data_IF_515903942128
#
_entry.id   IF_515903942128
#
_cell.length_a   1.000
_cell.length_b   1.000
_cell.length_c   1.000
_cell.angle_alpha   90.00
_cell.angle_beta   90.00
_cell.angle_gamma   90.00
#
_symmetry.space_group_name_H-M   'P 1'
#
loop_
_entity.id
_entity.type
_entity.pdbx_description
1 polymer ?
#
# COMPACT_ATOMS: atom_id res chain seq x y z
N UNK A 1 2.59 -44.04 36.36
CA UNK A 1 0.76 -43.59 35.96
C UNK A 1 0.63 -41.50 36.81
N UNK A 2 1.30 -41.26 37.91
CA UNK A 2 1.31 -39.78 38.20
C UNK A 2 1.62 -39.30 37.34
N UNK A 3 2.81 -39.13 36.53
CA UNK A 3 3.46 -38.44 35.53
C UNK A 3 2.22 -38.74 34.17
N UNK A 4 2.27 -39.68 33.57
CA UNK A 4 1.18 -39.58 32.92
C UNK A 4 0.17 -39.10 32.85
N UNK A 5 -0.27 -38.70 33.59
CA UNK A 5 -1.76 -37.93 34.43
C UNK A 5 -1.63 -36.79 34.08
N UNK A 6 0.03 -36.03 34.65
CA UNK A 6 0.30 -34.66 34.46
C UNK A 6 0.18 -34.41 32.91
N UNK A 7 0.91 -34.90 32.19
CA UNK A 7 0.89 -34.97 30.56
C UNK A 7 -0.37 -34.74 30.07
N UNK A 8 -1.40 -35.57 30.43
CA UNK A 8 -2.32 -35.84 29.88
C UNK A 8 -3.25 -34.46 30.30
N UNK A 9 -3.07 -34.46 31.56
CA UNK A 9 -3.70 -33.05 31.77
C UNK A 9 -3.25 -31.73 31.00
N UNK A 10 -2.21 -31.75 31.19
CA UNK A 10 -1.36 -30.39 30.69
C UNK A 10 -1.82 -29.99 28.92
N UNK A 11 -1.91 -31.59 28.44
CA UNK A 11 -2.53 -31.25 27.03
C UNK A 11 -3.76 -31.41 26.95
N UNK A 12 -4.58 -31.31 27.28
CA UNK A 12 -6.37 -30.86 27.78
C UNK A 12 -6.37 -29.90 28.03
N UNK A 13 -5.61 -28.85 28.84
CA UNK A 13 -5.21 -27.61 28.97
C UNK A 13 -4.94 -26.94 27.78
N UNK A 14 -3.59 -27.23 27.14
CA UNK A 14 -3.52 -26.16 26.38
C UNK A 14 -4.08 -26.50 24.83
N UNK A 15 -5.30 -27.67 24.91
CA UNK A 15 -5.99 -27.76 23.79
C UNK A 15 -7.34 -27.46 23.69
N UNK A 16 -7.35 -27.06 25.18
CA UNK A 16 -9.05 -26.11 25.55
C UNK A 16 -8.27 -24.68 25.63
N UNK A 17 -7.17 -23.81 26.30
CA UNK A 17 -7.14 -22.64 25.86
C UNK A 17 -7.02 -22.83 24.28
N UNK A 18 -6.39 -23.36 23.44
CA UNK A 18 -6.43 -23.15 21.81
C UNK A 18 -7.64 -22.79 21.23
N UNK A 19 -8.30 -24.31 21.62
CA UNK A 19 -9.92 -24.18 21.13
C UNK A 19 -10.51 -23.04 22.19
N UNK A 20 -10.40 -21.93 22.82
CA UNK A 20 -11.66 -20.99 23.12
C UNK A 20 -10.43 -19.68 22.58
N UNK A 21 -9.54 -19.62 21.81
CA UNK A 21 -8.67 -18.70 21.62
C UNK A 21 -9.18 -18.93 20.24
N UNK A 22 -9.16 -19.62 19.33
CA UNK A 22 -9.93 -20.05 18.46
C UNK A 22 -11.09 -18.93 17.90
N UNK A 23 -11.99 -20.14 19.28
CA UNK A 23 -13.13 -19.04 19.17
C UNK A 23 -13.78 -17.55 19.53
N UNK A 24 -12.75 -16.91 20.23
CA UNK A 24 -12.77 -15.62 20.29
C UNK A 24 -12.30 -14.96 19.03
N UNK A 25 -11.76 -15.25 18.47
CA UNK A 25 -11.16 -14.79 17.02
C UNK A 25 -12.10 -14.65 16.20
N UNK A 26 -12.79 -15.87 16.17
CA UNK A 26 -14.10 -16.39 14.96
C UNK A 26 -15.09 -15.49 15.11
N UNK A 27 -15.30 -15.23 16.97
CA UNK A 27 -16.35 -13.89 17.42
C UNK A 27 -16.17 -12.60 16.58
N UNK A 28 -14.68 -12.49 16.93
CA UNK A 28 -14.13 -11.25 17.05
C UNK A 28 -14.68 -10.94 15.19
N UNK A 29 -14.25 -11.77 14.21
CA UNK A 29 -14.56 -12.06 12.98
C UNK A 29 -15.86 -11.64 12.05
N UNK A 30 -16.51 -12.11 12.67
CA UNK A 30 -18.27 -12.05 12.37
C UNK A 30 -18.29 -10.78 13.47
N UNK A 31 -18.34 -9.92 13.88
CA UNK A 31 -18.75 -8.94 14.27
C UNK A 31 -17.83 -7.57 14.17
N UNK A 32 -18.08 -7.05 12.86
CA UNK A 32 -16.93 -6.10 12.23
C UNK A 32 -17.44 -4.78 12.30
N UNK A 33 -18.93 -4.77 12.73
CA UNK A 33 -19.38 -3.48 12.67
C UNK A 33 -19.49 -2.50 13.44
N UNK A 34 -18.58 -1.30 13.65
CA UNK A 34 -18.09 -0.74 14.56
C UNK A 34 -18.85 0.83 14.51
N UNK A 35 -18.42 1.36 15.24
CA UNK A 35 -18.90 3.21 14.86
C UNK A 35 -18.36 4.53 15.28
N UNK A 36 -17.87 5.34 14.55
CA UNK A 36 -16.88 6.09 13.69
C UNK A 36 -16.42 6.68 15.56
N UNK A 37 -17.11 6.75 16.32
CA UNK A 37 -16.45 7.18 18.00
C UNK A 37 -15.90 6.11 18.54
N UNK A 38 -15.69 4.55 17.86
CA UNK A 38 -15.03 3.83 18.36
C UNK A 38 -13.44 3.94 17.88
N UNK A 39 -13.40 5.30 17.06
CA UNK A 39 -11.94 5.19 16.93
C UNK A 39 -11.35 6.70 17.18
N UNK A 40 -10.67 6.87 17.78
CA UNK A 40 -10.02 7.79 18.49
C UNK A 40 -9.71 8.83 16.79
N UNK A 41 -9.44 10.46 17.15
CA UNK A 41 -9.50 11.30 15.50
C UNK A 41 -7.78 11.12 15.56
N UNK A 42 -7.15 11.28 14.73
CA UNK A 42 -5.62 11.05 14.36
C UNK A 42 -5.14 12.32 15.06
N UNK A 43 -5.49 13.70 15.28
CA UNK A 43 -5.18 14.57 15.79
C UNK A 43 -5.24 14.49 17.45
N UNK A 44 -6.19 13.64 17.79
CA UNK A 44 -5.47 13.12 19.58
C UNK A 44 -4.13 12.42 19.83
N UNK A 45 -4.00 11.39 18.73
CA UNK A 45 -2.86 11.33 18.52
C UNK A 45 -1.80 11.90 18.23
N UNK A 46 -1.73 12.78 17.61
CA UNK A 46 -0.98 13.86 17.87
C UNK A 46 -0.04 14.75 19.01
N UNK A 47 -1.27 14.63 19.86
CA UNK A 47 -0.48 15.26 21.12
C UNK A 47 0.33 14.98 21.83
N UNK A 48 0.79 13.40 21.71
CA UNK A 48 1.51 12.59 22.02
C UNK A 48 2.76 11.85 20.87
N UNK A 49 1.82 11.63 19.82
CA UNK A 49 2.49 11.03 18.81
C UNK A 49 3.35 11.86 17.65
N UNK A 50 3.51 13.62 17.66
CA UNK A 50 3.61 13.75 17.18
C UNK A 50 4.42 13.76 15.78
N UNK A 51 5.66 13.25 15.98
CA UNK A 51 6.67 12.97 15.04
C UNK A 51 5.90 11.45 13.64
N UNK A 52 5.12 10.87 13.74
CA UNK A 52 4.56 9.50 13.47
C UNK A 52 3.39 10.52 13.36
N UNK A 53 2.41 11.05 13.21
CA UNK A 53 1.31 12.06 13.20
C UNK A 53 2.25 12.94 11.98
N UNK A 54 3.46 13.74 11.84
CA UNK A 54 3.56 14.57 10.63
C UNK A 54 3.93 14.07 9.94
N UNK A 55 4.55 12.76 9.98
CA UNK A 55 4.74 11.67 8.29
C UNK A 55 3.62 11.03 8.21
N UNK A 56 2.58 10.43 8.90
CA UNK A 56 1.48 9.96 8.38
C UNK A 56 1.00 11.08 7.89
N UNK A 57 0.60 12.40 8.20
CA UNK A 57 -0.17 13.49 7.49
C UNK A 57 0.56 13.73 6.12
N UNK A 58 2.00 13.91 5.73
CA UNK A 58 2.17 13.61 4.53
C UNK A 58 1.77 12.51 3.69
N UNK A 59 1.64 11.23 3.91
CA UNK A 59 1.64 10.21 3.20
C UNK A 59 0.52 9.79 3.00
N UNK A 60 0.08 9.50 1.48
CA UNK A 60 -0.74 8.65 0.71
C UNK A 60 -1.96 8.04 2.00
N UNK A 61 -1.59 7.36 2.80
CA UNK A 61 -2.77 7.04 3.73
C UNK A 61 -3.80 8.03 4.55
N UNK A 62 -2.90 8.93 4.80
CA UNK A 62 -3.88 9.96 5.09
C UNK A 62 -4.61 10.69 4.56
N UNK A 63 -4.64 10.33 3.19
CA UNK A 63 -5.30 11.06 2.02
C UNK A 63 -5.88 10.20 1.07
N UNK A 64 -6.19 8.87 1.62
CA UNK A 64 -6.81 7.34 0.86
C UNK A 64 -8.15 7.93 0.38
N UNK A 65 -8.88 8.50 1.59
CA UNK A 65 -10.47 9.00 0.71
C UNK A 65 -10.44 10.21 0.16
N UNK A 66 -9.76 11.35 0.20
CA UNK A 66 -9.83 12.47 -0.10
C UNK A 66 -8.42 13.00 -1.35
N UNK A 67 -8.26 11.70 -1.94
CA UNK A 67 -7.32 12.48 -3.25
C UNK A 67 -8.12 12.25 -3.98
N UNK A 68 -7.17 13.44 -4.91
CA UNK A 68 -8.33 13.84 -6.05
C UNK A 68 -8.44 12.78 -6.96
N UNK A 69 -7.68 12.10 -7.32
CA UNK A 69 -7.80 10.78 -8.08
C UNK A 69 -8.68 9.66 -7.46
N UNK A 70 -8.87 9.44 -6.39
CA UNK A 70 -9.57 8.26 -5.89
C UNK A 70 -10.94 8.90 -5.61
N UNK A 71 -11.58 10.07 -4.99
CA UNK A 71 -12.45 10.70 -5.41
C UNK A 71 -12.88 10.94 -6.39
N UNK A 72 -12.19 11.60 -7.93
CA UNK A 72 -12.94 10.98 -9.33
C UNK A 72 -13.10 9.65 -9.56
N UNK A 73 -12.25 8.71 -9.61
CA UNK A 73 -12.49 7.21 -9.68
C UNK A 73 -13.73 6.64 -9.08
N UNK A 74 -13.51 6.70 -7.74
CA UNK A 74 -14.57 6.47 -7.25
C UNK A 74 -15.98 7.09 -7.18
N UNK A 75 -16.55 7.94 -7.31
CA UNK A 75 -17.95 8.47 -7.59
C UNK A 75 -18.31 8.43 -9.21
N UNK A 76 -17.31 8.74 -9.96
CA UNK A 76 -17.25 9.23 -11.29
C UNK A 76 -17.46 7.82 -12.56
N UNK A 77 -16.96 7.00 -11.89
CA UNK A 77 -16.25 5.67 -12.52
C UNK A 77 -17.14 4.58 -11.51
N UNK A 78 -16.42 4.05 -10.46
CA UNK A 78 -16.69 3.08 -9.78
C UNK A 78 -18.03 2.90 -9.15
N UNK A 79 -18.71 4.07 -8.63
CA UNK A 79 -20.36 3.76 -8.23
C UNK A 79 -21.11 3.85 -9.69
N UNK A 80 -20.67 4.31 -10.49
CA UNK A 80 -21.35 4.09 -12.05
C UNK A 80 -21.68 2.90 -12.18
N UNK A 81 -20.52 2.44 -12.28
CA UNK A 81 -20.09 1.17 -12.96
C UNK A 81 -21.01 -0.04 -12.57
N UNK A 82 -21.45 -0.27 -11.24
CA UNK A 82 -22.44 -1.06 -10.67
C UNK A 82 -23.36 -1.17 -11.83
N UNK A 83 -23.99 -0.32 -12.33
CA UNK A 83 -24.86 -1.01 -13.26
C UNK A 83 -24.79 -1.39 -14.64
N UNK A 84 -23.63 -1.52 -14.88
CA UNK A 84 -23.07 -1.86 -15.99
C UNK A 84 -22.80 -3.62 -15.89
N UNK A 85 -23.03 -4.19 -14.96
CA UNK A 85 -22.67 -5.65 -15.07
C UNK A 85 -22.93 -6.38 -13.61
N UNK A 86 -24.02 -7.30 -13.42
CA UNK A 86 -24.27 -7.98 -12.08
C UNK A 86 -23.21 -8.29 -11.31
N UNK A 87 -22.19 -8.60 -11.82
CA UNK A 87 -20.94 -9.14 -11.21
C UNK A 87 -20.17 -7.79 -10.87
N UNK A 88 -20.27 -6.26 -10.90
CA UNK A 88 -20.01 -5.26 -10.77
C UNK A 88 -20.76 -4.78 -9.15
N UNK A 89 -21.78 -5.51 -9.23
CA UNK A 89 -22.84 -4.67 -7.84
C UNK A 89 -22.01 -4.80 -6.48
N UNK A 90 -21.56 -3.97 -5.84
CA UNK A 90 -21.12 -3.74 -4.36
C UNK A 90 -19.89 -3.64 -4.44
N UNK A 91 -19.06 -3.47 -5.88
CA UNK A 91 -17.39 -3.16 -5.55
C UNK A 91 -17.13 -2.15 -5.68
N UNK A 92 -18.08 -0.92 -4.90
CA UNK A 92 -17.56 0.56 -4.22
C UNK A 92 -17.22 0.08 -2.76
N UNK A 93 -17.77 -1.11 -2.27
CA UNK A 93 -18.01 -1.39 -0.75
C UNK A 93 -16.34 -1.93 -0.43
N UNK A 94 -15.69 -2.49 -1.62
CA UNK A 94 -14.15 -3.18 -1.63
C UNK A 94 -12.84 -1.57 -1.90
N UNK A 95 -13.57 -0.25 -2.55
CA UNK A 95 -12.95 0.53 -2.18
C UNK A 95 -12.41 1.50 -1.13
N UNK A 96 -13.78 1.70 -0.56
CA UNK A 96 -13.89 1.95 0.98
C UNK A 96 -13.75 1.30 1.77
N UNK A 97 -13.40 -0.04 1.59
CA UNK A 97 -12.47 -0.80 2.44
C UNK A 97 -11.06 -0.76 3.11
N UNK A 98 -10.72 -0.19 1.56
CA UNK A 98 -9.22 0.33 1.87
C UNK A 98 -8.88 1.85 2.05
N UNK A 99 -9.98 2.21 1.32
CA UNK A 99 -9.26 4.06 1.94
C UNK A 99 -9.83 4.92 2.55
N UNK A 100 -11.01 4.44 2.99
CA UNK A 100 -11.96 4.66 4.56
C UNK A 100 -11.86 3.29 5.59
N UNK A 101 -11.44 2.77 5.67
CA UNK A 101 -11.52 1.22 6.36
C UNK A 101 -12.62 2.03 7.78
N UNK A 102 -12.66 3.16 8.30
CA UNK A 102 -13.45 3.30 9.48
C UNK A 102 -14.86 3.59 8.60
N UNK A 103 -15.02 3.86 7.97
CA UNK A 103 -16.15 4.35 7.37
C UNK A 103 -17.32 2.71 6.42
N UNK A 104 -16.01 2.05 6.28
CA UNK A 104 -16.28 1.28 5.82
C UNK A 104 -17.34 0.24 6.82
N UNK A 105 -16.60 -0.07 8.23
CA UNK A 105 -16.73 -0.78 9.12
C UNK A 105 -17.95 -0.37 9.74
N UNK A 106 -18.38 1.09 10.00
CA UNK A 106 -19.43 1.70 10.29
C UNK A 106 -20.90 1.46 9.48
N UNK A 107 -20.35 1.02 7.77
CA UNK A 107 -21.17 0.77 6.87
C UNK A 107 -21.73 1.81 6.11
N UNK A 108 -20.80 3.28 6.68
CA UNK A 108 -20.94 4.06 5.19
C UNK A 108 -19.90 3.44 4.25
N UNK A 109 -20.95 3.01 3.17
CA UNK A 109 -20.36 2.42 1.73
C UNK A 109 -20.24 3.52 0.50
N UNK A 110 -20.78 4.86 0.98
CA UNK A 110 -20.68 5.86 0.17
C UNK A 110 -20.54 7.13 0.82
N UNK A 111 -19.42 7.61 1.78
CA UNK A 111 -19.33 8.63 2.22
C UNK A 111 -19.68 9.55 1.28
N UNK A 112 -19.54 11.25 1.92
CA UNK A 112 -19.95 12.25 1.38
C UNK A 112 -18.63 12.78 0.46
N UNK A 113 -18.65 13.25 -0.87
CA UNK A 113 -17.55 13.52 -1.33
C UNK A 113 -16.95 14.88 -0.40
N UNK A 114 -15.12 14.96 -0.37
CA UNK A 114 -14.73 15.68 0.56
C UNK A 114 -14.28 16.91 -0.09
N UNK A 115 -14.43 17.96 0.52
CA UNK A 115 -14.69 19.29 0.07
C UNK A 115 -13.51 19.48 -0.87
N UNK A 116 -12.48 19.11 -0.06
CA UNK A 116 -11.25 19.74 -0.35
C UNK A 116 -10.43 18.25 -0.68
N UNK A 117 -9.65 17.93 -1.96
CA UNK A 117 -8.92 17.50 -2.24
C UNK A 117 -7.62 17.21 -2.63
N UNK A 118 -6.85 16.66 -2.52
CA UNK A 118 -5.23 16.19 -2.10
C UNK A 118 -4.36 14.98 -2.43
N UNK A 119 -3.76 15.19 -3.79
CA UNK A 119 -2.84 13.85 -4.02
C UNK A 119 -1.75 14.15 -3.45
N UNK A 120 -0.96 15.27 -3.18
CA UNK A 120 0.42 15.46 -3.02
C UNK A 120 0.74 15.34 -1.54
N UNK A 121 2.04 14.65 -1.44
CA UNK A 121 3.49 14.47 -0.54
C UNK A 121 3.02 15.50 0.27
N UNK A 122 2.49 16.14 0.85
CA UNK A 122 2.65 17.48 1.35
C UNK A 122 1.47 17.33 2.71
N UNK A 123 1.96 18.42 3.91
CA UNK A 123 1.35 18.08 4.51
C UNK A 123 0.06 19.05 4.45
N UNK A 124 -1.53 18.48 5.18
CA UNK A 124 -2.47 19.40 4.55
C UNK A 124 -3.12 19.91 6.02
N UNK A 125 -3.38 21.03 6.13
CA UNK A 125 -4.26 21.51 7.58
C UNK A 125 -5.71 21.19 7.68
N UNK A 126 -5.82 21.05 8.81
CA UNK A 126 -7.48 21.35 9.18
C UNK A 126 -7.82 19.67 10.33
N UNK A 127 -8.85 19.62 10.06
CA UNK A 127 -9.12 18.41 11.64
C UNK A 127 -9.51 17.06 10.11
N UNK A 128 -9.17 15.89 10.47
CA UNK A 128 -9.83 15.08 9.52
C UNK A 128 -10.42 14.07 10.29
N UNK A 129 -11.86 13.93 9.88
CA UNK A 129 -13.18 13.55 10.47
C UNK A 129 -13.91 12.41 9.77
N UNK A 130 -14.19 11.43 10.12
CA UNK A 130 -15.05 10.11 9.70
C UNK A 130 -14.37 9.50 8.48
N UNK A 131 -15.18 9.40 7.30
CA UNK A 131 -14.40 8.95 5.87
C UNK A 131 -12.73 9.84 5.43
N UNK A 132 -12.74 10.94 5.69
CA UNK A 132 -11.64 12.04 5.67
C UNK A 132 -10.20 11.19 6.14
N UNK A 133 -10.57 10.71 7.57
CA UNK A 133 -9.54 10.47 8.10
C UNK A 133 -8.45 9.07 7.40
N UNK A 134 -9.08 8.93 6.35
CA UNK A 134 -8.38 7.93 5.57
C UNK A 134 -7.84 6.75 5.80
N UNK A 135 -6.80 6.13 5.62
CA UNK A 135 -6.28 4.76 7.05
C UNK A 135 -5.45 5.88 7.99
N UNK A 136 -5.43 5.19 9.40
CA UNK A 136 -5.17 6.51 10.19
C UNK A 136 -4.77 5.48 11.28
N UNK A 137 -4.31 6.38 12.14
CA UNK A 137 -2.99 5.88 13.25
C UNK A 137 -4.41 4.70 14.09
N UNK A 138 -5.44 5.04 14.33
CA UNK A 138 -6.23 4.17 16.00
C UNK A 138 -7.14 2.98 14.83
N UNK A 139 -7.07 3.39 13.47
CA UNK A 139 -7.64 2.12 12.45
C UNK A 139 -6.87 0.91 12.70
N UNK A 140 -5.36 1.77 12.21
CA UNK A 140 -4.67 0.24 12.01
C UNK A 140 -4.00 -0.43 13.28
N UNK A 141 -3.73 0.67 14.27
CA UNK A 141 -3.41 0.01 15.82
C UNK A 141 -4.43 -1.11 16.38
N UNK A 142 -5.54 -0.85 15.94
CA UNK A 142 -7.21 -2.02 16.06
C UNK A 142 -6.54 -3.21 15.50
N UNK A 143 -6.61 -3.66 14.26
CA UNK A 143 -5.90 -4.58 13.85
C UNK A 143 -5.18 -5.72 14.27
N UNK A 144 -5.83 -6.39 14.80
CA UNK A 144 -5.81 -7.72 15.52
C UNK A 144 -5.22 -9.29 15.11
N UNK A 145 -5.68 -9.31 13.80
CA UNK A 145 -5.83 -10.58 12.67
C UNK A 145 -6.10 -10.24 11.51
N UNK A 146 -6.47 -10.91 10.71
CA UNK A 146 -7.18 -11.10 9.12
C UNK A 146 -7.76 -12.56 9.15
N UNK A 147 -8.88 -12.42 8.05
CA UNK A 147 -9.70 -13.94 8.15
C UNK A 147 -9.31 -14.75 7.46
N UNK A 148 -8.27 -14.22 6.01
CA UNK A 148 -7.76 -15.07 5.24
C UNK A 148 -5.85 -15.09 5.00
N UNK A 149 -5.17 -16.09 4.57
CA UNK A 149 -3.82 -15.98 4.80
C UNK A 149 -3.57 -16.34 3.49
N UNK A 150 -2.67 -15.97 2.23
CA UNK A 150 -2.83 -14.75 3.04
C UNK A 150 -4.10 -13.60 2.88
N UNK A 151 -3.89 -12.54 3.09
CA UNK A 151 -4.88 -11.48 3.35
C UNK A 151 -4.98 -10.97 1.92
N UNK A 152 -6.49 -10.33 1.59
CA UNK A 152 -6.49 -9.55 0.25
C UNK A 152 -7.77 -8.91 0.56
N UNK A 153 -8.24 -7.94 -0.25
CA UNK A 153 -9.90 -7.37 -0.16
C UNK A 153 -10.35 -6.98 0.71
N UNK A 154 -9.27 -5.83 1.77
CA UNK A 154 -9.97 -5.28 2.94
C UNK A 154 -9.74 -6.35 4.07
N UNK A 155 -9.31 -7.05 3.89
CA UNK A 155 -9.16 -8.75 5.19
C UNK A 155 -8.80 -8.07 6.31
N UNK A 156 -9.01 -7.23 7.09
CA UNK A 156 -8.83 -6.68 7.87
C UNK A 156 -9.48 -6.83 9.35
N UNK A 157 -9.33 -7.44 10.61
CA UNK A 157 -9.96 -7.49 12.07
C UNK A 157 -9.62 -6.21 12.42
N UNK A 158 -11.12 -5.74 12.99
CA UNK A 158 -10.50 -4.43 13.97
C UNK A 158 -11.15 -5.17 15.52
N UNK A 159 -10.54 -4.69 16.47
CA UNK A 159 -10.79 -4.93 17.74
C UNK A 159 -11.37 -3.65 18.47
N UNK A 160 -11.82 -2.54 17.69
CA UNK A 160 -11.76 -1.13 18.53
C UNK A 160 -13.50 -1.45 18.99
N UNK A 161 -13.63 -0.41 20.29
CA UNK A 161 -14.87 -1.09 20.74
C UNK A 161 -14.90 0.84 20.90
N UNK A 162 -16.39 0.72 21.97
CA UNK A 162 -16.58 2.45 22.77
C UNK A 162 -15.61 2.55 24.17
N UNK A 163 -14.84 1.28 24.28
CA UNK A 163 -14.08 1.32 25.48
C UNK A 163 -12.39 1.84 24.77
N UNK A 164 -11.29 2.25 25.79
CA UNK A 164 -10.12 2.25 25.12
C UNK A 164 -9.69 1.11 24.84
N UNK A 165 -9.71 0.94 23.68
CA UNK A 165 -8.96 -0.40 23.12
C UNK A 165 -7.45 -0.37 23.12
N UNK A 166 -6.74 -1.79 23.78
CA UNK A 166 -5.78 -2.18 23.49
C UNK A 166 -5.17 -1.33 22.07
N UNK A 167 -4.06 -0.65 21.80
CA UNK A 167 -3.44 -0.59 20.18
C UNK A 167 -2.26 -1.01 20.19
N UNK A 168 -2.01 -2.36 19.21
CA UNK A 168 -1.14 -3.00 18.66
C UNK A 168 0.52 -2.60 18.14
N UNK A 169 1.22 -2.88 17.78
CA UNK A 169 2.77 -2.56 17.59
C UNK A 169 3.72 -3.69 17.46
N UNK A 170 4.71 -3.45 16.66
CA UNK A 170 6.45 -4.05 16.78
C UNK A 170 7.01 -3.74 18.08
N UNK A 171 6.98 -2.95 19.10
CA UNK A 171 7.30 -2.53 20.21
C UNK A 171 7.58 -3.42 21.14
N UNK A 172 8.57 -3.84 21.78
CA UNK A 172 8.64 -4.39 22.65
C UNK A 172 8.51 -3.74 24.06
N UNK A 173 7.84 -4.39 24.74
CA UNK A 173 7.26 -3.31 26.10
C UNK A 173 6.73 -2.53 25.88
N UNK A 174 5.34 -2.10 25.18
CA UNK A 174 5.07 -0.93 24.84
C UNK A 174 4.54 -0.59 26.15
N UNK A 175 4.36 0.88 26.55
CA UNK A 175 3.59 1.40 27.40
C UNK A 175 2.79 2.71 26.89
N UNK A 176 1.58 3.23 27.38
CA UNK A 176 1.08 4.37 27.43
C UNK A 176 0.27 4.75 28.21
N UNK A 177 0.15 6.35 28.76
CA UNK A 177 -0.70 6.96 29.83
C UNK A 177 -2.33 6.70 29.79
N UNK A 178 -2.28 6.71 28.28
CA UNK A 178 -3.91 6.63 27.98
C UNK A 178 -4.82 5.73 27.58
N UNK A 179 -3.94 4.84 26.46
CA UNK A 179 -4.50 3.67 25.90
C UNK A 179 -3.67 2.48 26.40
N UNK A 180 -4.25 1.36 26.44
CA UNK A 180 -3.38 -0.39 26.56
C UNK A 180 -2.47 -0.31 24.83
N UNK A 181 -2.02 -1.18 25.22
CA UNK A 181 -0.94 -1.46 24.45
C UNK A 181 -0.47 -2.52 24.55
N UNK A 182 -0.20 -3.91 23.47
CA UNK A 182 0.42 -4.60 23.35
C UNK A 182 0.96 -4.74 22.12
N UNK A 183 2.16 -5.75 22.17
CA UNK A 183 3.33 -6.27 21.10
C UNK A 183 2.62 -7.36 20.33
N UNK A 184 2.74 -7.12 18.80
CA UNK A 184 1.91 -8.57 18.33
C UNK A 184 2.72 -8.33 16.83
N UNK A 185 2.73 -9.74 16.20
CA UNK A 185 3.75 -10.29 15.19
C UNK A 185 3.26 -9.88 14.22
N UNK A 186 2.01 -9.16 13.80
CA UNK A 186 1.42 -9.32 12.46
C UNK A 186 1.97 -7.43 12.14
N UNK A 187 2.77 -6.68 12.97
CA UNK A 187 3.21 -5.98 12.58
C UNK A 187 4.57 -5.28 12.26
N UNK A 188 5.54 -6.87 12.12
CA UNK A 188 6.33 -7.37 11.46
C UNK A 188 6.44 -8.00 10.63
N UNK A 189 5.02 -8.57 10.15
CA UNK A 189 4.53 -9.29 9.00
C UNK A 189 4.35 -8.30 7.30
N UNK A 190 4.46 -8.74 6.64
CA UNK A 190 4.11 -8.17 5.13
C UNK A 190 2.91 -8.23 5.15
N UNK A 191 2.24 -9.02 5.49
CA UNK A 191 0.66 -9.70 5.54
C UNK A 191 -0.20 -8.46 5.91
N UNK A 192 0.25 -8.05 7.15
CA UNK A 192 -0.45 -6.63 7.13
C UNK A 192 -0.87 -5.36 6.43
N UNK A 193 0.35 -5.73 5.54
CA UNK A 193 0.10 -4.59 4.20
C UNK A 193 -1.20 -5.43 3.20
N UNK A 194 -0.89 -6.69 3.19
CA UNK A 194 -1.35 -7.42 2.18
C UNK A 194 -3.42 -7.11 2.52
N UNK A 195 -3.51 -6.83 3.30
CA UNK A 195 -5.17 -6.36 3.57
C UNK A 195 -5.40 -5.58 2.64
N UNK A 196 -4.74 -4.93 2.56
CA UNK A 196 -5.19 -3.42 1.32
C UNK A 196 -4.20 -3.94 -0.12
N UNK A 197 -3.05 -4.00 0.01
CA UNK A 197 -2.20 -4.04 -1.46
C UNK A 197 -2.06 -5.72 -2.13
N UNK A 198 -2.94 -6.39 -2.20
CA UNK A 198 -3.20 -7.14 -2.17
C UNK A 198 -4.82 -7.45 -2.83
N UNK A 199 -5.40 -7.07 -4.22
CA UNK A 199 -6.77 -7.03 -4.79
C UNK A 199 -6.97 -7.71 -5.82
N UNK A 200 -8.62 -8.27 -5.40
CA UNK A 200 -9.16 -9.33 -6.69
C UNK A 200 -9.92 -8.83 -7.19
N UNK A 201 -10.51 -8.68 -8.68
CA UNK A 201 -11.64 -7.79 -8.84
C UNK A 201 -12.67 -9.01 -8.84
N UNK A 202 -14.13 -8.33 -9.02
CA UNK A 202 -14.96 -9.08 -9.25
C UNK A 202 -15.36 -10.59 -10.04
N UNK A 203 -14.48 -10.50 -10.83
CA UNK A 203 -14.11 -11.90 -12.12
C UNK A 203 -12.69 -12.17 -11.73
N UNK A 204 -12.37 -12.28 -10.45
CA UNK A 204 -11.63 -13.48 -9.84
C UNK A 204 -9.90 -12.57 -10.22
N UNK A 205 -9.61 -12.07 -10.90
CA UNK A 205 -7.78 -10.90 -11.67
C UNK A 205 -7.46 -10.53 -10.69
N UNK A 206 -6.68 -10.74 -10.29
CA UNK A 206 -5.86 -9.92 -9.38
C UNK A 206 -5.58 -8.40 -10.21
N UNK A 207 -5.90 -6.87 -9.49
CA UNK A 207 -5.95 -5.74 -10.13
C UNK A 207 -5.16 -4.58 -9.57
N UNK A 208 -4.76 -5.51 -8.28
CA UNK A 208 -3.20 -5.23 -7.17
C UNK A 208 -2.93 -6.11 -6.65
N UNK A 209 -1.54 -6.94 -7.29
CA UNK A 209 -0.67 -7.77 -7.09
C UNK A 209 0.51 -7.60 -6.47
N UNK A 210 0.55 -6.87 -5.03
CA UNK A 210 1.93 -5.92 -4.63
C UNK A 210 2.15 -7.23 -3.58
N UNK A 211 1.69 -7.74 -3.20
CA UNK A 211 2.11 -8.75 -1.85
C UNK A 211 2.45 -10.19 -2.75
N UNK A 212 1.81 -10.63 -3.80
CA UNK A 212 1.85 -11.94 -4.36
C UNK A 212 3.48 -11.51 -5.12
N UNK A 213 3.71 -10.01 -6.14
CA UNK A 213 4.95 -9.94 -6.41
C UNK A 213 6.03 -9.84 -5.03
N UNK A 214 5.48 -9.31 -4.07
CA UNK A 214 7.07 -9.40 -3.15
C UNK A 214 6.92 -10.88 -2.68
N UNK A 215 5.95 -12.06 -2.82
CA UNK A 215 6.20 -13.47 -1.88
C UNK A 215 6.96 -13.92 -3.37
N UNK A 216 6.94 -13.71 -4.80
CA UNK A 216 7.55 -14.15 -6.09
C UNK A 216 9.06 -13.67 -5.95
N UNK A 217 9.44 -12.31 -4.89
CA UNK A 217 10.64 -12.23 -5.37
C UNK A 217 11.65 -12.85 -4.44
N UNK A 218 12.57 -12.44 -4.47
CA UNK A 218 14.35 -12.67 -3.48
C UNK A 218 14.20 -12.29 -2.17
N UNK A 219 12.89 -10.96 -1.87
CA UNK A 219 13.07 -10.47 -0.41
C UNK A 219 12.68 -11.24 0.65
N UNK A 220 11.50 -12.11 0.62
CA UNK A 220 10.69 -13.18 1.97
C UNK A 220 12.10 -13.93 2.19
N UNK A 221 12.77 -14.59 1.25
CA UNK A 221 14.04 -15.24 1.84
C UNK A 221 15.24 -14.85 2.40
N UNK A 222 15.33 -12.96 2.22
CA UNK A 222 16.25 -12.52 2.78
C UNK A 222 15.86 -11.42 4.20
N UNK A 223 14.50 -12.08 4.85
CA UNK A 223 13.95 -11.45 6.02
C UNK A 223 13.78 -10.04 5.45
N UNK A 224 12.83 -9.26 4.22
CA UNK A 224 13.50 -7.73 3.92
C UNK A 224 11.96 -7.67 3.86
N UNK A 225 10.97 -7.47 4.67
CA UNK A 225 9.50 -7.11 4.53
C UNK A 225 9.00 -5.59 4.07
N UNK A 226 7.85 -5.26 3.72
CA UNK A 226 7.44 -4.17 3.26
C UNK A 226 8.04 -3.12 4.02
N UNK A 227 8.06 -2.96 5.75
CA UNK A 227 7.97 -2.49 7.09
C UNK A 227 9.86 -1.64 6.80
N UNK A 228 10.36 -2.52 5.67
CA UNK A 228 11.86 -2.34 5.67
C UNK A 228 12.66 -0.72 5.16
N UNK A 229 11.85 -1.15 4.26
CA UNK A 229 11.29 -0.07 3.03
C UNK A 229 10.41 1.08 3.17
N UNK A 230 9.09 0.82 3.63
CA UNK A 230 7.92 2.08 3.46
C UNK A 230 7.89 2.49 5.18
N UNK A 231 8.46 1.60 6.09
CA UNK A 231 8.30 2.31 7.62
C UNK A 231 9.90 2.26 8.13
N UNK A 232 10.46 2.66 7.59
CA UNK A 232 11.98 2.90 7.78
C UNK A 232 12.44 2.73 9.02
N UNK A 233 13.19 2.09 9.54
CA UNK A 233 14.00 2.45 10.92
C UNK A 233 14.24 3.82 11.82
N UNK A 234 14.03 4.25 12.73
CA UNK A 234 14.90 5.31 13.17
C UNK A 234 14.25 5.23 14.60
N UNK A 235 15.77 6.19 15.23
CA UNK A 235 15.78 5.97 16.66
C UNK A 235 15.17 6.77 17.65
N UNK A 236 15.03 6.88 18.71
CA UNK A 236 14.00 8.28 19.45
C UNK A 236 13.42 8.10 20.40
N UNK A 237 12.17 8.57 20.26
CA UNK A 237 11.08 8.25 21.72
C UNK A 237 9.92 7.99 20.19
N UNK A 238 9.19 6.93 20.76
CA UNK A 238 7.63 6.98 19.16
C UNK A 238 7.01 7.42 19.84
N UNK A 239 6.45 8.31 21.02
CA UNK A 239 5.56 9.37 22.05
C UNK A 239 6.47 10.22 22.59
N UNK A 240 5.76 11.23 23.19
CA UNK A 240 5.97 11.86 23.81
C UNK A 240 7.13 11.57 25.57
N UNK A 241 6.27 10.82 26.24
CA UNK A 241 6.01 10.39 27.32
C UNK A 241 6.60 8.56 27.02
N UNK A 242 7.09 8.10 25.53
CA UNK A 242 7.54 7.09 25.54
C UNK A 242 8.92 6.79 25.87
N UNK A 243 9.76 5.47 26.12
CA UNK A 243 10.68 5.27 26.72
C UNK A 243 11.89 5.52 25.21
N UNK A 244 12.89 6.21 25.60
CA UNK A 244 13.70 5.81 24.17
C UNK A 244 14.10 4.91 23.70
N UNK A 245 14.18 4.88 22.75
CA UNK A 245 14.45 3.59 21.58
C UNK A 245 15.44 3.66 20.93
N UNK A 246 16.65 2.76 20.64
CA UNK A 246 17.89 2.15 19.42
C UNK A 246 16.72 2.67 18.05
N UNK A 247 16.22 2.06 18.03
CA UNK A 247 15.01 1.86 16.88
C UNK A 247 13.45 1.53 17.23
N UNK A 248 12.98 2.35 16.21
CA UNK A 248 11.00 2.02 16.38
C UNK A 248 10.75 2.84 14.70
N UNK A 249 9.81 2.38 14.29
CA UNK A 249 9.60 2.34 12.61
C UNK A 249 8.88 4.29 12.15
N UNK A 250 9.36 4.41 11.51
CA UNK A 250 8.57 5.44 10.54
C UNK A 250 7.61 5.27 9.98
N UNK A 251 6.35 6.56 10.16
CA UNK A 251 5.45 6.32 9.74
C UNK A 251 4.97 7.56 7.83
N UNK A 252 5.98 7.37 7.32
CA UNK A 252 6.28 8.34 6.02
C UNK A 252 5.41 7.54 4.64
N UNK A 253 5.71 6.27 4.70
CA UNK A 253 4.78 5.10 3.95
C UNK A 253 5.24 5.83 2.13
N UNK A 254 6.58 6.21 1.96
CA UNK A 254 7.02 6.50 0.64
C UNK A 254 6.28 5.56 -0.55
N UNK A 255 6.19 6.50 -1.57
CA UNK A 255 5.88 5.56 -3.05
C UNK A 255 5.56 6.37 -3.83
N UNK A 256 4.83 6.20 -4.84
CA UNK A 256 4.82 6.82 -6.70
C UNK A 256 4.64 8.44 -6.28
N UNK A 257 4.34 9.09 -5.27
CA UNK A 257 3.71 10.66 -4.96
C UNK A 257 5.26 10.85 -4.36
N UNK A 258 6.31 10.33 -4.53
CA UNK A 258 7.31 11.07 -3.55
C UNK A 258 8.58 10.77 -4.25
N UNK A 259 10.06 11.59 -4.24
CA UNK A 259 11.11 11.47 -4.59
C UNK A 259 11.95 9.97 -4.45
N UNK A 260 11.52 9.16 -3.85
CA UNK A 260 11.33 7.72 -3.70
C UNK A 260 11.31 6.85 -5.27
N UNK A 261 10.87 7.18 -6.20
CA UNK A 261 10.51 6.58 -7.49
C UNK A 261 12.04 7.01 -8.08
N UNK A 262 12.52 7.98 -7.98
CA UNK A 262 14.02 7.75 -8.36
C UNK A 262 14.95 7.16 -7.73
N UNK A 263 15.34 6.24 -6.87
CA UNK A 263 15.49 5.54 -6.64
C UNK A 263 15.35 3.78 -6.73
N UNK A 264 14.38 3.77 -7.37
CA UNK A 264 13.24 2.47 -7.85
C UNK A 264 13.70 1.89 -9.09
N UNK A 265 14.51 2.54 -10.04
CA UNK A 265 14.87 2.44 -11.59
C UNK A 265 16.25 2.84 -11.87
N UNK A 266 17.09 2.45 -12.44
CA UNK A 266 18.11 3.01 -13.24
C UNK A 266 18.05 2.76 -14.75
N UNK A 267 18.25 4.00 -15.47
CA UNK A 267 18.37 3.88 -17.13
C UNK A 267 19.72 4.49 -17.23
N UNK A 268 20.78 3.11 -17.85
CA UNK A 268 22.40 3.38 -18.61
C UNK A 268 21.87 3.22 -19.88
N UNK A 269 22.88 4.41 -20.25
CA UNK A 269 22.80 4.41 -22.09
C UNK A 269 24.45 3.85 -22.43
N UNK A 270 24.44 3.11 -22.89
CA UNK A 270 25.90 1.98 -23.33
C UNK A 270 26.35 2.47 -24.04
N UNK A 271 27.39 3.26 -24.55
CA UNK A 271 28.75 3.46 -25.87
C UNK A 271 29.78 3.02 -25.63
N UNK A 272 30.27 2.46 -26.95
CA UNK A 272 31.66 1.82 -27.05
C UNK A 272 32.81 2.99 -26.78
N UNK A 273 32.40 4.39 -26.97
CA UNK A 273 32.69 5.92 -26.72
C UNK A 273 32.31 6.97 -26.48
N UNK A 274 33.17 8.26 -26.37
CA UNK A 274 32.56 9.27 -25.88
C UNK A 274 32.46 9.97 -27.47
N UNK A 275 33.28 9.88 -28.52
CA UNK A 275 33.58 10.92 -29.29
C UNK A 275 33.24 10.30 -31.11
N UNK A 276 32.27 10.70 -31.29
CA UNK A 276 32.02 10.50 -32.68
C UNK A 276 31.96 11.91 -34.29
N UNK A 277 32.24 11.20 -35.18
CA UNK A 277 32.61 12.02 -36.42
C UNK A 277 30.98 12.05 -37.04
N UNK A 278 31.31 13.17 -37.50
CA UNK A 278 29.93 13.55 -38.63
C UNK A 278 29.69 12.73 -39.52
N UNK A 279 28.01 12.46 -39.67
CA UNK A 279 27.89 11.19 -40.73
C UNK A 279 28.10 9.92 -39.92
N UNK A 280 28.72 9.73 -38.82
CA UNK A 280 28.44 8.60 -38.16
C UNK A 280 27.83 7.55 -38.00
N UNK A 281 27.20 5.97 -38.15
CA UNK A 281 26.24 5.74 -37.43
C UNK A 281 26.67 5.39 -36.19
N UNK A 282 25.94 4.98 -35.10
CA UNK A 282 26.51 4.90 -33.51
C UNK A 282 25.82 4.05 -33.21
N UNK A 283 26.02 2.85 -33.11
CA UNK A 283 25.29 1.49 -31.68
C UNK A 283 25.80 1.85 -30.30
N UNK A 284 24.16 1.90 -29.64
CA UNK A 284 24.04 1.67 -28.49
C UNK A 284 23.30 1.11 -27.93
N UNK A 285 23.26 0.61 -26.32
CA UNK A 285 22.27 0.38 -25.93
C UNK A 285 21.43 0.82 -24.26
N UNK A 286 20.44 0.54 -23.98
CA UNK A 286 19.90 1.45 -23.36
C UNK A 286 19.54 0.38 -21.77
N UNK A 287 20.00 0.33 -20.95
CA UNK A 287 19.80 -0.87 -20.49
C UNK A 287 18.80 -0.03 -19.00
N UNK A 288 17.58 -0.81 -18.57
CA UNK A 288 16.38 -0.57 -17.92
C UNK A 288 16.55 -1.38 -16.69
N UNK A 289 16.92 -0.90 -15.36
CA UNK A 289 16.96 -1.97 -14.63
C UNK A 289 16.29 -1.78 -12.79
N UNK A 290 15.41 -2.55 -12.29
CA UNK A 290 14.51 -2.57 -11.48
C UNK A 290 15.29 -2.08 -10.41
N UNK A 291 15.58 -1.51 -9.26
CA UNK A 291 16.72 -1.38 -8.62
C UNK A 291 15.97 -1.24 -6.94
N UNK A 292 16.38 -2.49 -6.44
CA UNK A 292 15.94 -2.58 -4.68
C UNK A 292 14.42 -2.13 -4.32
N UNK A 293 13.92 -2.94 -5.71
CA UNK A 293 12.13 -2.87 -5.06
C UNK A 293 12.19 -4.45 -4.79
N UNK A 294 11.28 -4.67 -3.51
CA UNK A 294 10.85 -5.98 -3.22
C UNK A 294 9.64 -6.52 -4.17
N UNK A 295 9.39 -5.67 -4.92
CA UNK A 295 8.09 -5.93 -5.78
C UNK A 295 8.18 -6.01 -7.37
N UNK A 296 7.35 -6.20 -8.12
CA UNK A 296 7.67 -5.57 -9.61
C UNK A 296 7.46 -3.71 -9.28
N UNK A 297 8.04 -3.01 -10.79
CA UNK A 297 8.41 -1.36 -10.72
C UNK A 297 7.12 -1.31 -12.54
N UNK A 298 6.22 -0.17 -12.43
CA UNK A 298 5.73 0.16 -10.84
C UNK A 298 4.95 -0.94 -10.43
N UNK A 299 4.38 -1.20 -9.30
CA UNK A 299 3.11 -2.01 -8.78
C UNK A 299 2.22 -1.29 -8.46
N UNK A 300 0.86 -2.16 -7.59
CA UNK A 300 -0.29 -1.53 -7.34
C UNK A 300 -1.29 -1.60 -8.25
N UNK A 301 -2.09 -0.26 -8.85
CA UNK A 301 -2.74 -0.47 -9.55
C UNK A 301 -2.33 -0.74 -11.21
N UNK A 302 -2.92 -1.53 -11.17
CA UNK A 302 -2.18 -2.00 -12.71
C UNK A 302 -2.94 -1.00 -13.82
N UNK A 303 -3.87 -0.77 -13.90
CA UNK A 303 -5.24 0.29 -14.67
C UNK A 303 -4.12 1.35 -14.82
N UNK A 304 -3.56 2.07 -13.60
CA UNK A 304 -3.21 3.53 -13.41
C UNK A 304 -1.57 3.96 -13.77
N UNK A 305 -1.06 2.87 -13.29
CA UNK A 305 0.58 2.88 -12.98
C UNK A 305 1.42 1.97 -14.16
N UNK A 306 1.68 3.01 -15.59
CA UNK A 306 2.67 3.06 -16.46
C UNK A 306 4.28 3.63 -16.30
N UNK A 307 4.88 3.07 -16.35
CA UNK A 307 6.02 3.62 -17.07
C UNK A 307 7.14 3.25 -18.37
N UNK A 308 6.80 4.38 -18.84
CA UNK A 308 7.83 4.49 -20.66
C UNK A 308 9.10 5.01 -20.68
N UNK A 309 9.87 4.66 -21.54
CA UNK A 309 11.14 5.24 -21.71
C UNK A 309 11.41 6.07 -23.04
N UNK A 310 11.39 7.45 -22.99
CA UNK A 310 11.62 8.04 -23.85
C UNK A 310 13.31 8.32 -24.38
N UNK A 311 13.97 8.32 -25.45
CA UNK A 311 15.01 8.40 -26.00
C UNK A 311 15.16 9.92 -27.43
N UNK A 312 16.13 10.38 -26.75
CA UNK A 312 16.14 11.89 -27.63
C UNK A 312 17.67 12.28 -27.65
N UNK A 313 18.07 12.52 -29.04
CA UNK A 313 19.33 13.47 -28.68
C UNK A 313 19.25 14.83 -28.95
N UNK A 314 19.92 15.25 -28.15
CA UNK A 314 19.85 16.87 -27.34
C UNK A 314 21.19 16.94 -27.50
N UNK A 315 20.97 18.16 -27.89
CA UNK A 315 21.96 19.52 -28.13
C UNK A 315 22.42 20.38 -26.92
N UNK A 316 24.07 20.61 -26.82
CA UNK A 316 24.66 21.49 -25.48
C UNK A 316 23.82 22.42 -25.06
N UNK A 317 22.40 23.07 -25.78
CA UNK A 317 21.71 23.95 -24.83
C UNK A 317 20.80 23.25 -24.27
N UNK A 318 20.22 22.20 -24.35
CA UNK A 318 19.16 21.08 -24.29
C UNK A 318 17.98 21.21 -24.68
N UNK A 319 18.02 21.30 -26.59
CA UNK A 319 17.34 21.52 -26.93
C UNK A 319 17.12 19.81 -27.70
N UNK A 320 15.78 19.41 -27.91
CA UNK A 320 15.58 18.07 -28.54
C UNK A 320 15.65 18.18 -29.91
N UNK A 321 16.59 17.42 -30.55
CA UNK A 321 17.15 17.52 -32.14
C UNK A 321 15.89 16.44 -32.80
N UNK A 322 16.22 14.87 -32.06
CA UNK A 322 15.56 13.87 -32.58
C UNK A 322 15.18 13.27 -31.20
N UNK A 323 13.65 12.82 -31.34
CA UNK A 323 13.14 11.65 -30.81
C UNK A 323 13.82 10.20 -31.46
N UNK A 324 14.95 9.29 -30.67
CA UNK A 324 15.20 7.85 -31.41
C UNK A 324 13.82 7.48 -30.79
N UNK A 325 13.39 6.70 -32.22
CA UNK A 325 12.17 5.27 -31.91
C UNK A 325 12.94 4.15 -31.73
N UNK A 326 12.37 3.16 -31.23
CA UNK A 326 12.31 1.91 -30.29
C UNK A 326 12.02 1.36 -31.99
N UNK A 327 12.95 0.43 -32.10
CA UNK A 327 12.74 -0.42 -33.34
C UNK A 327 11.82 -1.89 -32.91
N UNK A 328 11.09 -2.19 -33.68
CA UNK A 328 10.04 -3.53 -33.54
C UNK A 328 11.07 -4.54 -33.63
N UNK A 329 11.13 -5.42 -32.77
CA UNK A 329 11.62 -6.99 -32.75
C UNK A 329 10.26 -8.16 -32.79
N UNK A 330 10.03 -8.24 -34.41
CA UNK A 330 8.85 -9.57 -34.69
C UNK A 330 9.02 -10.73 -34.60
N UNK A 331 10.25 -11.02 -33.86
CA UNK A 331 10.66 -12.54 -33.35
C UNK A 331 10.07 -12.54 -32.17
N UNK A 332 9.64 -11.17 -31.10
CA UNK A 332 8.91 -11.20 -29.65
C UNK A 332 7.41 -11.45 -30.12
N UNK A 333 6.36 -12.08 -29.44
CA UNK A 333 5.33 -11.91 -29.30
C UNK A 333 4.61 -10.95 -28.89
N UNK A 334 5.59 -10.48 -27.52
CA UNK A 334 5.14 -9.21 -26.41
C UNK A 334 5.32 -7.78 -27.18
N UNK A 335 6.43 -8.26 -28.07
CA UNK A 335 6.88 -6.51 -28.77
C UNK A 335 6.17 -5.55 -28.29
N UNK A 336 4.47 -5.85 -28.97
CA UNK A 336 3.59 -4.74 -28.53
C UNK A 336 3.13 -4.29 -27.83
N UNK A 337 3.55 -5.19 -26.61
CA UNK A 337 3.21 -4.46 -25.38
C UNK A 337 4.71 -3.98 -24.61
N UNK A 338 5.49 -3.67 -25.38
CA UNK A 338 6.95 -3.01 -24.92
C UNK A 338 6.85 -2.37 -25.58
N UNK A 339 6.94 -1.76 -26.72
CA UNK A 339 6.65 -0.39 -27.45
C UNK A 339 5.19 0.43 -27.82
N UNK A 340 4.81 1.04 -26.45
CA UNK A 340 3.09 1.55 -26.52
C UNK A 340 3.13 2.51 -27.57
N UNK A 341 3.89 3.70 -28.22
CA UNK A 341 4.18 4.44 -29.37
C UNK A 341 5.72 4.55 -29.50
N UNK A 342 5.78 5.25 -30.57
CA UNK A 342 6.91 5.76 -31.03
C UNK A 342 6.94 7.05 -31.62
N UNK A 343 5.77 7.43 -31.32
CA UNK A 343 5.28 9.16 -31.25
C UNK A 343 5.95 10.34 -30.01
N UNK A 344 5.92 11.06 -29.80
CA UNK A 344 6.25 12.17 -28.86
C UNK A 344 4.85 12.41 -28.73
N UNK A 345 4.27 11.48 -27.43
CA UNK A 345 2.73 12.27 -27.03
C UNK A 345 2.64 12.26 -25.50
N UNK A 346 2.62 12.91 -24.86
CA UNK A 346 2.20 13.51 -23.68
C UNK A 346 1.56 11.91 -22.63
N UNK A 347 0.79 11.23 -23.19
CA UNK A 347 0.52 10.27 -22.33
C UNK A 347 0.30 8.87 -23.45
N UNK A 348 1.15 8.12 -23.62
CA UNK A 348 1.06 6.85 -24.49
C UNK A 348 0.15 6.04 -23.81
N UNK A 349 -1.16 5.66 -24.86
CA UNK A 349 -1.61 4.99 -24.02
C UNK A 349 -1.84 3.36 -24.60
N UNK A 350 -1.47 2.18 -23.87
CA UNK A 350 -1.97 0.85 -24.59
C UNK A 350 -3.45 0.40 -25.07
N UNK A 351 -4.45 1.29 -24.74
CA UNK A 351 -5.52 0.78 -25.13
C UNK A 351 -6.14 1.01 -26.44
N UNK A 352 -5.19 1.59 -27.60
CA UNK A 352 -5.53 1.50 -28.93
C UNK A 352 -4.75 -0.07 -29.49
N UNK A 353 -4.04 -0.84 -28.80
CA UNK A 353 -3.41 -1.92 -28.99
C UNK A 353 -4.50 -3.00 -28.26
N UNK A 354 -4.95 -2.91 -27.14
CA UNK A 354 -6.36 -4.33 -26.82
C UNK A 354 -7.11 -3.92 -27.47
N UNK A 355 -7.30 -4.75 -28.78
CA UNK A 355 -8.57 -5.27 -28.80
C UNK A 355 -9.55 -5.55 -27.92
N UNK A 356 -10.80 -5.09 -28.11
CA UNK A 356 -11.65 -5.90 -26.99
C UNK A 356 -11.89 -6.85 -27.17
N UNK A 357 -11.61 -8.20 -26.28
CA UNK A 357 -11.73 -9.64 -26.37
C UNK A 357 -13.40 -9.99 -26.38
#
# INVERSE_FOLDING_TARGET
>A
MQKILLFFIVMLLSGTISAQEKAILKAQAKNQKKQYHYFENPQVCAGCHWDKFARWNLSQHSKAFTGDFFQKQFYDLVIPSESLAPELKGVKDGCIGCHAPSAYLTGEMVPEKSPVTDNFMKKTDGFKTRADRGIFCDFCHTISHFRNDPPFNHDYISTATEAVDTKFGDLEFPWSPHHETATSEIFEDPMMCSTCHNELNPYNIWVKATFTEYEESPYPFRNIVCQTCHMQVMGGKPAKMGITRPENSDHWFGGGFSEFVEGAATVTIKLDREEFKKGELVNFSVDVQAVATGHKFPTGSTEERDVWLRLSLVNSEGEELLHIPVPANPEDPYDKYFITSNEVVAYPSHSKLSQPI
#
